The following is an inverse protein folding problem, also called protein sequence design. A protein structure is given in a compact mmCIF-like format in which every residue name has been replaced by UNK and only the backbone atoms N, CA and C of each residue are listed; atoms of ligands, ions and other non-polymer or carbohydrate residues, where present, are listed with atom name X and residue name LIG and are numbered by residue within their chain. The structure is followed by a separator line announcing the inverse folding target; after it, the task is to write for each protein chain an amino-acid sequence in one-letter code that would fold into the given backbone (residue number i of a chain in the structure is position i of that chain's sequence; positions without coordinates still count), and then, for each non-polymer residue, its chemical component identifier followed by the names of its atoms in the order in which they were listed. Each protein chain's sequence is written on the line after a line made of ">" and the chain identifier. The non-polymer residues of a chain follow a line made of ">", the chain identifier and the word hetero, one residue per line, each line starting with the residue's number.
data_IF_601704372641
#
_entry.id   IF_601704372641
#
_cell.length_a   1.000
_cell.length_b   1.000
_cell.length_c   1.000
_cell.angle_alpha   90.00
_cell.angle_beta   90.00
_cell.angle_gamma   90.00
#
_symmetry.space_group_name_H-M   'P 1'
#
loop_
_entity.id
_entity.type
_entity.pdbx_description
1 polymer ?
#
# COMPACT_ATOMS: atom_id res chain seq x y z
N UNK A 1 -2.23 21.29 -7.66
CA UNK A 1 -1.95 20.07 -7.56
C UNK A 1 -1.54 19.60 -6.47
N UNK A 2 -1.50 18.34 -6.15
CA UNK A 2 -1.34 17.63 -4.46
C UNK A 2 -0.41 16.51 -4.61
N UNK A 3 1.12 16.46 -4.67
CA UNK A 3 1.65 15.54 -5.19
C UNK A 3 1.13 14.33 -4.41
N UNK A 4 0.99 13.29 -4.69
CA UNK A 4 0.81 11.97 -3.79
C UNK A 4 1.49 10.36 -4.20
N UNK A 5 2.96 10.48 -4.62
CA UNK A 5 3.28 9.57 -4.50
C UNK A 5 2.89 7.77 -3.62
N UNK A 6 3.25 6.78 -4.54
CA UNK A 6 3.40 5.68 -3.87
C UNK A 6 2.87 4.53 -4.82
N UNK A 7 1.60 4.96 -5.01
CA UNK A 7 0.85 4.12 -6.35
C UNK A 7 1.93 3.87 -7.52
N UNK A 8 2.39 5.05 -8.20
CA UNK A 8 3.44 5.40 -8.98
C UNK A 8 4.15 6.71 -8.55
N UNK A 9 5.39 6.92 -9.00
CA UNK A 9 6.45 7.81 -8.89
C UNK A 9 5.58 9.46 -8.48
N UNK A 10 4.85 9.51 -9.60
CA UNK A 10 4.54 10.88 -10.37
C UNK A 10 3.15 11.08 -9.88
N UNK A 11 2.31 10.21 -8.98
CA UNK A 11 1.04 10.39 -8.87
C UNK A 11 0.74 11.46 -7.99
N UNK A 12 -0.46 12.51 -9.35
CA UNK A 12 -0.62 13.68 -8.48
C UNK A 12 -2.37 13.12 -8.33
N UNK A 13 -3.06 14.01 -7.01
CA UNK A 13 -4.27 14.10 -6.71
C UNK A 13 -4.67 15.68 -7.48
N UNK A 14 -5.46 15.94 -7.95
CA UNK A 14 -6.18 17.77 -8.01
C UNK A 14 -7.40 18.15 -7.27
N UNK A 15 -6.97 19.17 -6.04
CA UNK A 15 -7.87 19.73 -5.98
C UNK A 15 -8.70 20.64 -6.45
N UNK A 16 -9.95 20.73 -6.43
CA UNK A 16 -11.08 22.13 -7.61
C UNK A 16 -11.12 23.11 -6.41
N UNK A 17 -10.86 24.30 -6.54
CA UNK A 17 -10.74 25.18 -5.55
C UNK A 17 -11.92 25.65 -5.23
N UNK A 18 -12.45 26.32 -4.05
CA UNK A 18 -13.41 26.37 -3.14
C UNK A 18 -14.87 25.67 -3.21
N UNK A 19 -14.71 24.32 -3.72
CA UNK A 19 -15.30 23.21 -3.66
C UNK A 19 -15.65 22.71 -2.74
N UNK A 20 -13.72 22.45 -1.94
CA UNK A 20 -14.14 21.18 -0.91
C UNK A 20 -13.78 19.93 -1.66
N UNK A 21 -13.56 19.86 -3.35
CA UNK A 21 -13.40 18.85 -3.88
C UNK A 21 -11.81 18.05 -4.33
N UNK A 22 -11.82 16.79 -4.34
CA UNK A 22 -10.56 16.34 -4.62
C UNK A 22 -10.51 15.22 -5.64
N UNK A 23 -10.16 15.23 -6.86
CA UNK A 23 -9.59 14.21 -7.59
C UNK A 23 -8.94 13.43 -7.20
N UNK A 24 -8.86 12.09 -7.02
CA UNK A 24 -7.97 11.45 -5.71
C UNK A 24 -7.08 10.31 -6.81
N UNK A 25 -7.27 10.07 -8.22
CA UNK A 25 -7.14 9.35 -8.90
C UNK A 25 -7.00 7.94 -8.47
N UNK A 26 -6.12 6.88 -8.61
CA UNK A 26 -5.94 5.58 -8.10
C UNK A 26 -5.25 5.89 -6.72
N UNK A 27 -5.11 6.94 -6.28
CA UNK A 27 -4.13 6.82 -5.16
C UNK A 27 -5.10 6.48 -4.16
N UNK A 28 -6.69 6.97 -3.74
CA UNK A 28 -8.01 6.63 -3.09
C UNK A 28 -8.46 6.38 -4.01
N UNK A 29 -8.64 5.05 -4.01
CA UNK A 29 -9.94 4.34 -4.98
C UNK A 29 -11.34 4.05 -3.90
N UNK A 30 -12.62 4.42 -4.63
CA UNK A 30 -13.92 4.04 -4.70
C UNK A 30 -14.52 2.62 -3.88
N UNK A 31 -13.96 2.11 -4.63
CA UNK A 31 -13.78 0.36 -4.85
C UNK A 31 -13.15 -1.24 -4.05
N UNK A 32 -11.92 -0.67 -4.31
CA UNK A 32 -10.73 -1.36 -3.78
C UNK A 32 -9.47 -0.44 -3.81
N UNK A 33 -8.34 -1.54 -2.62
CA UNK A 33 -7.00 -0.25 -2.37
C UNK A 33 -6.18 -0.48 -3.76
N UNK A 34 -5.89 0.70 -3.48
CA UNK A 34 -4.08 0.71 -4.87
C UNK A 34 -3.57 -0.17 -4.77
N UNK A 35 -2.95 -0.29 -6.45
CA UNK A 35 -2.02 -1.44 -6.26
C UNK A 35 -0.82 -0.73 -5.89
N UNK A 36 0.22 -1.08 -5.25
CA UNK A 36 1.87 -0.53 -5.30
C UNK A 36 2.29 -1.51 -5.39
N UNK A 37 3.39 -1.34 -6.71
CA UNK A 37 4.01 -2.21 -7.29
C UNK A 37 5.56 -1.77 -7.84
N UNK A 38 6.19 -1.38 -6.81
CA UNK A 38 7.99 -1.59 -6.95
C UNK A 38 8.18 -2.09 -8.51
N UNK A 39 9.35 -1.11 -9.48
CA UNK A 39 10.15 -0.16 -8.40
C UNK A 39 8.95 1.29 -8.96
N UNK A 40 8.11 1.43 -9.71
CA UNK A 40 7.32 2.60 -9.60
C UNK A 40 6.52 2.82 -8.54
N UNK A 41 5.78 1.99 -7.86
CA UNK A 41 5.15 2.28 -6.99
C UNK A 41 6.00 1.82 -5.65
N UNK A 42 6.23 2.27 -4.35
CA UNK A 42 6.53 2.68 -3.15
C UNK A 42 5.90 2.54 -2.16
N UNK A 43 5.85 1.73 -0.77
CA UNK A 43 4.62 1.71 0.05
C UNK A 43 5.16 2.64 1.52
N UNK A 44 6.33 3.59 1.12
CA UNK A 44 6.38 4.26 2.47
C UNK A 44 6.07 5.67 2.08
N UNK A 45 6.03 5.66 0.45
CA UNK A 45 5.65 7.32 -0.24
C UNK A 45 4.43 7.07 -0.26
N UNK A 46 3.58 5.80 -0.12
CA UNK A 46 1.82 5.64 -0.14
C UNK A 46 2.12 6.43 0.96
N UNK A 47 2.12 5.30 2.34
CA UNK A 47 1.77 5.51 3.24
C UNK A 47 2.04 7.09 4.21
N UNK A 48 3.10 8.07 3.80
CA UNK A 48 2.98 8.94 3.57
C UNK A 48 2.05 9.95 2.53
N UNK A 49 1.50 9.63 1.52
CA UNK A 49 0.97 10.35 0.79
C UNK A 49 -0.74 10.30 1.38
N UNK A 50 -1.03 8.90 2.22
CA UNK A 50 -2.16 9.06 2.74
C UNK A 50 -2.58 9.72 4.40
N UNK A 51 -1.82 9.85 4.81
CA UNK A 51 -0.89 11.30 6.22
C UNK A 51 -1.22 12.25 5.54
N UNK A 52 -0.67 12.27 4.38
CA UNK A 52 -0.53 13.74 3.80
C UNK A 52 -2.19 14.16 3.99
N UNK A 53 -3.10 13.18 2.67
CA UNK A 53 -4.38 13.21 2.50
C UNK A 53 -5.52 13.30 3.95
N UNK A 54 -5.27 12.76 4.72
CA UNK A 54 -5.40 12.84 6.49
C UNK A 54 -5.58 14.24 6.81
N UNK A 55 -4.88 15.02 6.48
CA UNK A 55 -4.24 16.26 6.67
C UNK A 55 -5.63 17.46 6.20
N UNK A 56 -5.58 16.90 5.16
CA UNK A 56 -6.70 17.95 4.33
C UNK A 56 -7.87 18.02 4.88
N UNK A 57 -9.18 18.64 4.02
CA UNK A 57 -10.06 19.09 4.60
C UNK A 57 -11.41 18.99 3.62
N UNK A 58 -10.94 18.22 2.33
CA UNK A 58 -11.86 18.02 1.54
C UNK A 58 -13.27 17.27 1.91
N UNK A 59 -14.03 17.75 1.13
CA UNK A 59 -15.18 17.20 1.47
C UNK A 59 -15.95 15.59 0.98
N UNK A 60 -15.20 15.60 -0.50
CA UNK A 60 -15.44 14.48 -1.36
C UNK A 60 -14.49 14.24 -1.90
N UNK A 61 -14.30 12.88 -2.07
CA UNK A 61 -13.10 12.23 -3.23
C UNK A 61 -13.60 11.78 -4.81
N UNK A 62 -13.62 12.18 -5.54
CA UNK A 62 -14.20 11.37 -6.67
C UNK A 62 -12.68 10.40 -7.45
N UNK A 63 -12.55 9.38 -7.11
CA UNK A 63 -11.69 8.33 -7.63
C UNK A 63 -11.44 8.26 -8.97
N UNK A 64 -10.50 8.04 -10.04
CA UNK A 64 -10.71 7.64 -11.30
C UNK A 64 -11.93 5.65 -11.30
N UNK A 65 -11.41 5.17 -10.34
CA UNK A 65 -12.31 3.90 -10.20
C UNK A 65 -13.47 4.11 -8.77
N UNK A 66 -14.35 3.77 -9.25
CA UNK A 66 -15.42 3.53 -7.90
C UNK A 66 -16.63 4.29 -7.46
N UNK A 67 -17.02 4.89 -6.70
CA UNK A 67 -18.17 5.85 -6.44
C UNK A 67 -17.42 6.54 -5.84
N UNK A 68 -17.61 8.14 -6.07
CA UNK A 68 -17.46 9.57 -5.17
C UNK A 68 -17.63 8.86 -3.52
N UNK A 69 -16.59 8.92 -2.72
CA UNK A 69 -16.00 9.30 -1.30
C UNK A 69 -16.50 10.47 -0.68
N UNK A 70 -17.95 10.22 -0.10
CA UNK A 70 -18.39 11.37 0.91
C UNK A 70 -17.87 11.45 2.12
N UNK A 71 -17.14 10.54 2.68
CA UNK A 71 -16.53 10.48 4.27
C UNK A 71 -15.39 10.22 4.01
N UNK A 72 -13.83 10.92 3.37
CA UNK A 72 -12.51 11.08 3.06
C UNK A 72 -11.64 10.93 4.45
N UNK A 73 -11.80 10.98 5.22
CA UNK A 73 -10.95 10.71 6.04
C UNK A 73 -11.54 9.31 6.96
N UNK A 74 -12.34 8.90 6.82
CA UNK A 74 -12.98 8.11 7.74
C UNK A 74 -12.26 6.92 5.88
N UNK A 75 -12.43 6.92 5.04
CA UNK A 75 -11.94 6.02 3.72
C UNK A 75 -10.33 5.74 4.40
N UNK A 76 -9.29 7.41 4.13
CA UNK A 76 -8.56 7.43 4.14
C UNK A 76 -7.86 6.48 5.32
N UNK A 77 -8.57 6.33 6.33
CA UNK A 77 -7.99 6.11 7.89
C UNK A 77 -8.24 4.19 7.79
N UNK A 78 -9.13 3.47 6.87
CA UNK A 78 -9.80 2.29 6.26
C UNK A 78 -8.15 1.83 5.54
N UNK A 79 -7.62 2.81 4.53
CA UNK A 79 -6.75 2.46 3.57
C UNK A 79 -5.44 2.33 4.39
N UNK A 80 -5.35 3.40 5.49
CA UNK A 80 -3.86 3.08 6.25
C UNK A 80 -4.00 1.78 7.27
N UNK A 81 -5.43 1.41 7.57
CA UNK A 81 -5.27 0.33 8.56
C UNK A 81 -5.52 -0.89 8.13
N UNK A 82 -6.10 -1.27 6.59
CA UNK A 82 -5.98 -2.50 5.62
C UNK A 82 -4.29 -2.66 5.61
N UNK A 83 -3.31 -1.55 4.95
CA UNK A 83 -1.61 -1.85 4.95
C UNK A 83 -1.74 -2.45 6.46
N UNK A 84 -1.39 -1.58 7.92
CA UNK A 84 -1.13 -1.74 8.88
C UNK A 84 -1.21 -3.44 8.95
N UNK A 85 -2.77 -4.07 8.90
CA UNK A 85 -2.96 -5.22 9.03
C UNK A 85 -2.55 -6.00 8.12
N UNK A 86 -2.16 -5.48 6.96
CA UNK A 86 -1.33 -5.92 5.70
C UNK A 86 0.27 -6.68 6.16
N UNK A 87 1.09 -5.26 6.88
CA UNK A 87 2.57 -5.70 7.82
C UNK A 87 2.23 -6.43 8.32
N UNK A 88 1.24 -6.23 9.37
CA UNK A 88 1.26 -6.84 10.57
C UNK A 88 1.41 -8.43 10.15
N UNK A 89 0.09 -9.30 9.21
CA UNK A 89 0.26 -10.34 8.61
C UNK A 89 1.43 -10.81 8.37
N UNK A 90 2.32 -10.08 7.46
CA UNK A 90 3.66 -10.11 6.95
C UNK A 90 4.47 -10.77 8.04
N UNK A 91 4.97 -9.62 8.95
CA UNK A 91 5.84 -9.83 10.28
C UNK A 91 5.64 -11.12 10.99
N UNK A 92 4.12 -11.57 10.95
CA UNK A 92 3.74 -12.91 11.74
C UNK A 92 4.30 -13.98 10.90
N UNK A 93 4.27 -14.05 9.56
CA UNK A 93 4.86 -15.05 8.61
C UNK A 93 6.40 -15.16 8.95
N UNK A 94 6.96 -14.03 8.76
CA UNK A 94 8.63 -13.52 9.10
C UNK A 94 9.02 -14.42 10.97
N UNK A 95 8.13 -14.16 11.57
CA UNK A 95 8.10 -14.39 12.93
C UNK A 95 8.15 -15.92 13.46
N UNK A 96 7.09 -16.72 12.32
CA UNK A 96 7.21 -18.12 11.75
C UNK A 96 7.84 -18.72 11.57
N UNK A 97 9.02 -17.92 10.35
CA UNK A 97 10.33 -18.79 9.76
C UNK A 97 9.22 -18.76 8.11
N UNK A 98 8.03 -18.27 7.69
CA UNK A 98 7.79 -17.94 6.75
C UNK A 98 8.43 -16.29 5.73
N UNK A 99 9.50 -16.82 4.93
CA UNK A 99 10.71 -15.74 4.58
C UNK A 99 10.29 -15.50 3.43
N UNK A 100 9.53 -16.91 2.03
CA UNK A 100 9.65 -16.79 1.17
C UNK A 100 8.37 -16.04 0.68
N UNK A 101 8.20 -14.60 -0.51
CA UNK A 101 6.65 -13.78 -1.19
C UNK A 101 6.22 -14.93 -1.28
N UNK A 102 5.92 -16.14 -1.88
CA UNK A 102 4.86 -16.68 -2.90
C UNK A 102 3.99 -17.65 -1.36
N UNK A 103 4.99 -18.45 -0.39
CA UNK A 103 4.36 -18.55 0.53
C UNK A 103 3.75 -17.10 1.60
N UNK A 104 3.99 -16.71 1.91
CA UNK A 104 3.71 -15.58 2.44
C UNK A 104 2.22 -14.73 1.87
N UNK A 105 2.11 -15.05 0.53
CA UNK A 105 0.79 -15.14 -0.15
C UNK A 105 -0.09 -15.90 -0.08
N UNK A 106 0.51 -17.01 0.10
CA UNK A 106 -0.36 -18.35 0.11
C UNK A 106 -0.56 -18.04 1.67
N UNK A 107 -0.25 -17.60 2.96
CA UNK A 107 -0.63 -18.06 4.37
C UNK A 107 -1.70 -16.54 4.30
N UNK A 108 -1.25 -15.35 3.70
CA UNK A 108 -2.04 -14.37 3.83
C UNK A 108 -2.88 -13.75 3.00
N UNK A 109 -3.27 -14.41 1.74
CA UNK A 109 -4.47 -14.60 0.75
C UNK A 109 -5.16 -15.78 0.51
N UNK A 110 -6.16 -16.16 1.33
CA UNK A 110 -6.63 -17.50 1.57
C UNK A 110 -7.79 -17.62 0.57
N UNK A 111 -7.82 -18.03 -0.64
CA UNK A 111 -9.13 -17.91 -1.57
C UNK A 111 -8.60 -16.80 -2.35
N UNK A 112 -7.58 -16.36 -2.57
CA UNK A 112 -7.33 -15.81 -3.81
C UNK A 112 -7.21 -16.20 -5.22
N UNK A 113 -8.47 -15.68 -5.92
CA UNK A 113 -8.23 -16.18 -7.48
C UNK A 113 -6.61 -16.36 -7.92
N UNK A 114 -6.65 -17.76 -8.47
CA UNK A 114 -5.44 -17.65 -9.55
C UNK A 114 -4.37 -16.51 -9.79
N UNK A 115 -5.56 -15.34 -10.81
CA UNK A 115 -5.36 -14.72 -11.64
C UNK A 115 -4.26 -13.33 -10.95
N UNK A 116 -4.88 -13.18 -9.60
CA UNK A 116 -4.36 -12.33 -8.59
C UNK A 116 -2.81 -12.60 -7.83
N UNK A 117 -2.64 -13.90 -7.92
CA UNK A 117 -1.21 -14.13 -6.75
C UNK A 117 -0.24 -13.05 -7.13
N UNK A 118 0.31 -13.35 -8.65
CA UNK A 118 1.00 -11.80 -9.03
C UNK A 118 0.93 -10.62 -8.49
N UNK A 119 -0.17 -10.35 -8.41
CA UNK A 119 -0.60 -8.90 -7.93
C UNK A 119 -0.28 -8.87 -6.40
N UNK A 120 -0.77 -9.58 -5.45
CA UNK A 120 -0.42 -9.70 -4.13
C UNK A 120 0.58 -9.99 -3.42
N UNK A 121 1.59 -11.00 -4.57
CA UNK A 121 3.37 -11.04 -4.19
C UNK A 121 4.37 -9.52 -4.78
N UNK A 122 3.51 -8.86 -5.51
CA UNK A 122 3.84 -7.75 -5.88
C UNK A 122 3.68 -6.25 -4.34
N UNK A 123 2.55 -6.97 -3.83
CA UNK A 123 2.01 -5.77 -2.67
C UNK A 123 2.79 -6.39 -1.41
N UNK A 124 2.88 -7.96 -1.05
CA UNK A 124 3.74 -7.94 -0.16
C UNK A 124 5.35 -7.68 -0.63
N UNK A 125 5.85 -7.55 -1.45
CA UNK A 125 7.55 -7.27 -2.02
C UNK A 125 7.12 -5.85 -1.75
N UNK A 126 6.13 -4.88 -2.10
CA UNK A 126 6.13 -3.08 -1.49
C UNK A 126 6.15 -3.32 0.01
N UNK A 127 5.69 -3.88 0.90
CA UNK A 127 5.66 -4.25 2.06
C UNK A 127 7.34 -4.12 2.92
N UNK A 128 8.14 -5.37 2.47
CA UNK A 128 8.90 -5.98 2.64
C UNK A 128 10.02 -4.87 2.48
N UNK A 129 10.13 -4.11 1.45
CA UNK A 129 11.20 -2.92 0.96
C UNK A 129 11.04 -1.77 1.70
N UNK A 130 9.96 -1.79 2.04
CA UNK A 130 9.84 -0.57 3.33
C UNK A 130 9.95 -1.06 4.54
N UNK A 131 10.12 -2.36 5.14
CA UNK A 131 10.19 -2.97 6.37
C UNK A 131 12.00 -3.30 6.20
N UNK A 132 12.79 -3.55 5.41
CA UNK A 132 13.79 -3.36 4.65
C UNK A 132 14.43 -1.43 5.19
N UNK A 133 13.91 -1.30 4.24
CA UNK A 133 14.06 0.45 4.45
C UNK A 133 14.30 0.90 6.21
N UNK A 134 13.23 0.65 6.59
CA UNK A 134 13.06 0.65 8.22
C UNK A 134 13.93 0.02 9.32
N UNK A 135 14.49 -0.90 8.38
CA UNK A 135 15.33 -1.81 9.97
C UNK A 135 14.80 -3.10 9.80
N UNK A 136 13.83 -3.03 10.05
CA UNK A 136 12.51 -4.33 10.48
C UNK A 136 13.07 -5.60 10.58
N UNK A 137 13.00 -5.52 8.91
CA UNK A 137 13.54 -6.96 8.46
C UNK A 137 14.40 -6.56 7.62
N UNK A 138 15.41 -8.07 7.09
CA UNK A 138 16.45 -8.43 6.89
C UNK A 138 16.06 -8.78 5.57
N UNK A 139 16.71 -9.07 4.13
CA UNK A 139 16.73 -10.27 3.11
C UNK A 139 18.15 -10.85 2.79
N UNK A 140 18.18 -11.62 2.50
CA UNK A 140 19.13 -12.50 1.67
C UNK A 140 19.74 -11.79 0.41
N UNK A 141 20.27 -10.50 0.50
CA UNK A 141 20.61 -9.49 -0.48
C UNK A 141 19.94 -8.82 -0.51
N UNK A 142 19.84 -7.88 -2.05
CA UNK A 142 19.05 -7.12 -2.49
C UNK A 142 17.46 -7.32 -2.87
N UNK A 143 16.45 -6.43 -2.03
CA UNK A 143 15.41 -7.00 -2.11
C UNK A 143 14.90 -7.18 -3.21
N UNK A 144 13.89 -8.12 -3.54
CA UNK A 144 13.38 -9.19 -4.98
C UNK A 144 12.62 -10.10 -4.64
N UNK A 145 11.45 -10.10 -5.55
CA UNK A 145 10.76 -11.39 -5.39
C UNK A 145 11.01 -12.63 -5.19
N UNK A 146 12.01 -12.85 -5.47
CA UNK A 146 12.43 -14.61 -5.18
C UNK A 146 13.97 -14.02 -4.06
N UNK A 147 13.49 -13.57 -3.25
CA UNK A 147 14.70 -13.50 -1.65
C UNK A 147 14.00 -13.67 -0.86
N UNK A 148 14.57 -14.69 0.16
CA UNK A 148 14.31 -14.91 1.34
C UNK A 148 14.30 -13.61 2.44
N UNK A 149 13.58 -13.35 3.38
CA UNK A 149 13.23 -11.77 4.42
C UNK A 149 13.43 -13.16 5.69
N UNK A 150 13.53 -12.21 6.60
CA UNK A 150 13.71 -12.67 8.28
C UNK A 150 13.79 -11.08 8.89
N UNK A 151 13.08 -11.43 9.84
CA UNK A 151 13.31 -10.11 10.46
C UNK A 151 14.43 -10.15 11.26
N UNK A 152 14.78 -8.61 11.62
CA UNK A 152 16.22 -8.25 12.00
C UNK A 152 16.58 -8.18 12.98
N UNK A 153 18.13 -9.11 13.61
CA UNK A 153 18.02 -9.35 15.11
C UNK A 153 18.44 -8.28 15.91
N UNK A 154 18.00 -7.82 16.97
CA UNK A 154 17.71 -7.11 18.17
C UNK A 154 19.44 -7.07 18.65
#
# INVERSE_FOLDING_TARGET
>A
AVHTPGHTSNHLCFALPDSGILFSGDHVMGWSTSVISPPDGDMAAYMASLDKLLGRRDAVYWPTHGPAITEPKTHVRAFIAHRRERETGILDCLSAGVGDIDAIVERLYVGLQPGLRRAAGRSVHAHLIDLVGRGIVESDGPPALDTHYRLARS
#
